data_IF_592950828976
#
_entry.id   IF_592950828976
#
_cell.length_a   1.000
_cell.length_b   1.000
_cell.length_c   1.000
_cell.angle_alpha   90.00
_cell.angle_beta   90.00
_cell.angle_gamma   90.00
#
_symmetry.space_group_name_H-M   'P 1'
#
loop_
_entity.id
_entity.type
_entity.pdbx_description
1 polymer ?
#
# COMPACT_ATOMS: atom_id res chain seq x y z
N UNK A 1 -2.83 -10.28 -4.15
CA UNK A 1 -3.21 -11.51 -3.46
C UNK A 1 -3.71 -11.29 -1.93
N UNK A 2 -3.03 -10.55 -1.00
CA UNK A 2 -3.42 -10.21 0.36
C UNK A 2 -4.38 -9.22 0.53
N UNK A 3 -4.87 -8.62 0.04
CA UNK A 3 -6.62 -7.97 -0.52
C UNK A 3 -7.60 -8.93 -0.10
N UNK A 4 -7.80 -9.75 -1.00
CA UNK A 4 -8.55 -11.00 -1.13
C UNK A 4 -8.61 -12.07 -0.19
N UNK A 5 -7.17 -12.20 0.47
CA UNK A 5 -6.51 -12.83 1.21
C UNK A 5 -7.74 -12.25 3.01
N UNK A 6 -7.30 -11.23 3.10
CA UNK A 6 -8.21 -10.18 4.45
C UNK A 6 -9.82 -9.99 4.25
N UNK A 7 -10.09 -9.62 3.20
CA UNK A 7 -11.44 -9.47 2.36
C UNK A 7 -12.11 -10.54 1.74
N UNK A 8 -12.21 -12.21 2.27
CA UNK A 8 -13.17 -12.59 2.15
C UNK A 8 -14.90 -12.40 1.57
N UNK A 9 -15.22 -11.86 2.12
CA UNK A 9 -16.41 -11.38 1.89
C UNK A 9 -17.12 -10.53 0.93
N UNK A 10 -15.56 -9.21 0.24
CA UNK A 10 -15.66 -8.33 -0.32
C UNK A 10 -14.88 -8.71 -1.50
N UNK A 11 -14.41 -9.77 -1.51
CA UNK A 11 -13.04 -10.38 -2.41
C UNK A 11 -13.78 -10.58 -3.83
N UNK A 12 -14.82 -10.08 -3.92
CA UNK A 12 -15.70 -10.56 -5.44
C UNK A 12 -15.76 -9.23 -6.23
N UNK A 13 -15.51 -7.76 -5.72
CA UNK A 13 -15.55 -6.67 -5.91
C UNK A 13 -14.18 -6.49 -6.68
N UNK A 14 -12.81 -7.22 -6.69
CA UNK A 14 -11.56 -7.19 -7.68
C UNK A 14 -12.13 -7.85 -9.40
N UNK A 15 -13.12 -8.86 -8.89
CA UNK A 15 -13.21 -9.72 -10.33
C UNK A 15 -14.78 -8.27 -10.94
N UNK A 16 -15.21 -8.32 -10.26
CA UNK A 16 -16.33 -7.11 -10.54
C UNK A 16 -16.31 -5.61 -11.02
N UNK A 17 -14.83 -5.44 -10.56
CA UNK A 17 -14.33 -4.18 -11.08
C UNK A 17 -13.58 -4.22 -11.90
N UNK A 18 -12.97 -5.49 -12.40
CA UNK A 18 -11.92 -5.96 -13.76
C UNK A 18 -10.79 -5.82 -13.00
N UNK A 19 -10.36 -5.96 -11.85
CA UNK A 19 -8.59 -6.22 -11.32
C UNK A 19 -8.27 -7.39 -11.84
N UNK A 20 -7.29 -7.31 -12.45
CA UNK A 20 -6.16 -8.84 -13.18
C UNK A 20 -4.97 -8.36 -12.13
N UNK A 21 -4.41 -9.94 -11.68
CA UNK A 21 -3.22 -10.28 -11.21
C UNK A 21 -2.28 -10.65 -12.33
N UNK A 22 -1.15 -9.40 -12.15
CA UNK A 22 0.17 -9.42 -13.12
C UNK A 22 1.09 -9.88 -12.62
N UNK A 23 1.08 -9.68 -11.24
CA UNK A 23 2.77 -10.14 -10.57
C UNK A 23 2.20 -9.85 -9.40
N UNK A 24 3.32 -11.11 -8.26
CA UNK A 24 3.33 -11.67 -6.97
C UNK A 24 4.07 -10.73 -6.29
N UNK A 25 3.64 -9.89 -5.37
CA UNK A 25 4.72 -9.18 -4.47
C UNK A 25 4.74 -9.84 -3.38
N UNK A 26 5.96 -9.72 -2.66
CA UNK A 26 6.67 -10.07 -1.46
C UNK A 26 7.00 -9.03 -0.17
N UNK A 27 6.96 -9.45 0.84
CA UNK A 27 7.78 -8.77 1.69
C UNK A 27 8.77 -9.56 2.54
N UNK A 28 10.19 -8.98 2.87
CA UNK A 28 11.05 -9.46 3.78
C UNK A 28 11.54 -8.57 4.57
N UNK A 29 12.70 -9.67 5.03
CA UNK A 29 13.72 -8.48 5.60
C UNK A 29 14.78 -8.30 5.12
N UNK A 30 15.97 -7.48 4.60
CA UNK A 30 17.02 -7.14 4.29
C UNK A 30 18.14 -8.19 4.68
N UNK A 31 18.14 -8.94 5.81
CA UNK A 31 18.86 -9.73 6.01
C UNK A 31 18.52 -11.12 5.70
N UNK A 32 17.77 -11.35 4.89
CA UNK A 32 17.25 -12.77 4.16
C UNK A 32 17.57 -12.27 2.50
N UNK A 33 17.87 -11.21 2.11
CA UNK A 33 18.35 -10.43 0.70
C UNK A 33 19.18 -11.90 -0.04
N UNK A 34 20.34 -12.19 0.55
CA UNK A 34 21.12 -13.71 -0.02
C UNK A 34 20.55 -14.85 -0.20
N UNK A 35 19.50 -15.27 0.76
CA UNK A 35 19.25 -16.81 0.91
C UNK A 35 18.05 -16.21 -0.40
N UNK A 36 16.99 -15.12 -0.10
CA UNK A 36 15.86 -15.81 -1.08
C UNK A 36 16.63 -15.04 -2.55
N UNK A 37 17.96 -14.13 -2.80
CA UNK A 37 18.23 -14.68 -4.44
C UNK A 37 18.51 -15.70 -4.78
N UNK A 38 19.38 -17.06 -4.29
CA UNK A 38 19.63 -18.23 -3.94
C UNK A 38 18.45 -18.68 -4.44
N UNK A 39 17.62 -19.00 -3.53
CA UNK A 39 16.18 -19.90 -3.73
C UNK A 39 15.77 -19.25 -4.77
N UNK A 40 15.26 -17.86 -5.52
CA UNK A 40 14.83 -18.00 -6.53
C UNK A 40 15.53 -18.07 -8.23
N UNK A 41 16.64 -18.07 -8.21
CA UNK A 41 17.72 -18.38 -9.08
C UNK A 41 17.55 -20.13 -9.12
N UNK A 42 17.91 -20.38 -7.84
CA UNK A 42 17.56 -22.16 -8.34
C UNK A 42 16.31 -22.81 -8.16
N UNK A 43 15.85 -22.05 -8.35
CA UNK A 43 14.07 -22.44 -8.94
C UNK A 43 13.90 -22.08 -10.48
N UNK A 44 14.87 -21.48 -11.32
CA UNK A 44 14.81 -21.12 -12.09
C UNK A 44 14.36 -19.92 -12.49
N UNK A 45 13.89 -18.45 -11.56
CA UNK A 45 13.84 -17.44 -11.79
C UNK A 45 14.67 -16.89 -12.37
N UNK A 46 14.05 -15.67 -12.93
CA UNK A 46 15.45 -14.93 -13.76
C UNK A 46 15.58 -13.11 -12.99
N UNK A 47 16.42 -13.08 -12.18
CA UNK A 47 17.11 -12.00 -11.21
C UNK A 47 16.97 -10.76 -12.52
N UNK A 48 16.07 -9.45 -12.52
CA UNK A 48 16.04 -8.23 -13.33
C UNK A 48 17.14 -7.18 -12.38
N UNK A 49 18.20 -7.76 -13.08
CA UNK A 49 19.53 -6.99 -12.46
C UNK A 49 19.86 -5.34 -12.51
N UNK A 50 18.63 -4.78 -13.70
CA UNK A 50 18.94 -3.66 -13.88
C UNK A 50 18.05 -2.48 -12.30
N UNK A 51 16.67 -3.20 -11.70
CA UNK A 51 15.99 -3.31 -10.44
C UNK A 51 16.53 -3.32 -9.32
N UNK A 52 17.55 -4.13 -9.70
CA UNK A 52 18.27 -4.35 -8.14
C UNK A 52 19.62 -3.25 -8.18
N UNK A 53 19.87 -2.60 -9.15
CA UNK A 53 20.90 -1.48 -9.13
C UNK A 53 20.29 -0.17 -8.82
N UNK A 54 19.11 0.15 -9.72
CA UNK A 54 18.36 0.79 -9.30
C UNK A 54 17.70 1.46 -7.81
N UNK A 55 17.70 -0.13 -6.76
CA UNK A 55 16.82 -0.15 -6.08
C UNK A 55 17.74 -0.69 -4.65
N UNK A 56 18.92 -1.31 -4.99
CA UNK A 56 20.02 -2.06 -3.89
C UNK A 56 19.32 -2.48 -4.06
N UNK A 57 19.38 -3.19 -2.32
CA UNK A 57 18.70 -3.69 -1.34
C UNK A 57 17.95 -3.67 -0.54
N UNK A 58 16.99 -2.89 -1.10
CA UNK A 58 15.70 -2.84 -0.85
C UNK A 58 14.35 -3.31 -2.13
N UNK A 59 14.92 -3.86 -2.86
CA UNK A 59 13.74 -4.14 -3.69
C UNK A 59 14.20 -5.52 -4.93
N UNK A 60 13.81 -6.05 -5.06
CA UNK A 60 14.53 -7.18 -5.92
C UNK A 60 13.11 -7.76 -6.92
N UNK A 61 13.12 -7.80 -8.17
CA UNK A 61 12.60 -8.15 -9.17
C UNK A 61 13.14 -9.47 -9.72
N UNK A 62 12.17 -10.46 -9.78
CA UNK A 62 12.50 -11.58 -11.02
C UNK A 62 11.31 -11.89 -11.73
N UNK A 63 11.74 -12.56 -13.22
CA UNK A 63 10.82 -12.71 -14.43
C UNK A 63 10.82 -14.37 -14.12
N UNK A 64 9.24 -14.78 -14.11
CA UNK A 64 8.95 -15.73 -14.39
C UNK A 64 8.84 -16.21 -15.91
N UNK A 65 9.68 -16.98 -16.51
CA UNK A 65 9.45 -16.49 -18.09
C UNK A 65 8.35 -18.26 -18.78
N UNK A 66 7.96 -18.84 -17.66
CA UNK A 66 7.32 -20.05 -17.67
C UNK A 66 5.70 -19.55 -17.76
N UNK A 67 5.55 -18.89 -16.66
CA UNK A 67 3.95 -18.15 -16.70
C UNK A 67 3.56 -16.78 -17.00
N UNK A 68 4.78 -15.84 -17.25
CA UNK A 68 4.57 -14.02 -18.08
C UNK A 68 4.17 -13.75 -16.77
N UNK A 69 5.35 -13.75 -15.67
CA UNK A 69 4.74 -12.64 -14.56
C UNK A 69 5.96 -12.89 -13.97
N UNK A 70 5.61 -11.60 -12.90
CA UNK A 70 7.07 -11.61 -12.23
C UNK A 70 6.84 -11.45 -10.91
N UNK A 71 8.10 -11.81 -9.69
CA UNK A 71 7.90 -11.88 -8.60
C UNK A 71 8.60 -10.33 -7.99
N UNK A 72 7.90 -9.45 -7.02
CA UNK A 72 8.86 -8.59 -6.27
C UNK A 72 8.42 -8.76 -5.13
N UNK A 73 9.84 -8.03 -4.23
CA UNK A 73 10.25 -8.20 -3.16
C UNK A 73 10.57 -6.63 -2.72
N UNK A 74 9.86 -6.67 -1.81
CA UNK A 74 10.27 -5.65 -1.14
C UNK A 74 10.81 -5.90 0.38
N UNK A 75 12.04 -5.18 0.77
CA UNK A 75 13.16 -5.27 1.81
C UNK A 75 12.90 -4.18 2.32
N UNK A 76 12.39 -4.38 4.11
CA UNK A 76 12.40 -3.68 5.58
C UNK A 76 11.37 -2.36 5.43
N UNK A 77 10.92 -2.00 3.97
CA UNK A 77 10.04 -0.82 3.68
C UNK A 77 9.94 -1.36 1.83
N UNK A 78 7.68 -0.43 1.92
CA UNK A 78 7.36 -0.12 0.53
C UNK A 78 8.06 0.93 0.36
N UNK A 79 9.02 1.46 -0.86
CA UNK A 79 8.88 2.30 -1.37
C UNK A 79 8.59 2.47 -2.54
N UNK A 80 8.03 3.45 -2.50
CA UNK A 80 7.06 4.13 -3.92
C UNK A 80 7.34 5.49 -3.77
N UNK A 81 6.01 6.24 -3.66
CA UNK A 81 6.00 7.85 -3.85
C UNK A 81 6.34 8.30 -2.78
N UNK A 82 6.32 7.53 -1.64
CA UNK A 82 6.47 7.67 -0.28
C UNK A 82 7.51 6.24 0.27
N UNK A 83 7.84 6.67 1.86
CA UNK A 83 8.35 5.66 2.07
C UNK A 83 7.80 4.77 3.01
N UNK A 84 7.37 3.94 3.44
CA UNK A 84 6.60 2.74 4.34
C UNK A 84 7.32 2.00 5.02
N UNK A 85 8.00 2.00 5.98
CA UNK A 85 8.88 1.31 6.71
C UNK A 85 8.03 0.27 7.29
N UNK A 86 8.84 -1.29 7.17
CA UNK A 86 8.20 -2.71 7.35
C UNK A 86 9.26 -3.64 8.36
N UNK A 87 9.94 -2.64 8.60
CA UNK A 87 11.42 -3.11 9.71
C UNK A 87 10.35 -4.18 11.24
N UNK A 88 10.05 -4.66 11.71
CA UNK A 88 9.58 -5.25 12.99
C UNK A 88 7.84 -5.75 12.68
N UNK A 89 7.45 -5.05 11.68
CA UNK A 89 6.35 -5.22 11.14
C UNK A 89 5.76 -6.68 10.58
N UNK A 90 6.90 -7.24 10.17
CA UNK A 90 6.19 -8.58 9.26
C UNK A 90 5.68 -9.93 10.05
N UNK A 91 5.99 -9.59 11.53
CA UNK A 91 5.45 -10.39 12.10
C UNK A 91 3.92 -10.30 12.73
N UNK A 92 3.71 -9.24 12.75
CA UNK A 92 2.29 -8.51 13.15
C UNK A 92 1.20 -9.11 12.20
N UNK A 93 1.33 -9.49 11.45
CA UNK A 93 0.48 -10.57 10.76
C UNK A 93 0.95 -11.60 9.76
N UNK A 94 0.22 -12.50 9.73
CA UNK A 94 0.75 -13.74 8.47
C UNK A 94 -0.45 -14.39 7.80
N UNK A 95 -0.21 -14.84 6.44
CA UNK A 95 0.96 -14.95 5.70
C UNK A 95 1.15 -13.42 5.36
N UNK A 96 0.59 -12.39 5.53
CA UNK A 96 0.34 -11.19 4.39
C UNK A 96 0.84 -9.88 5.36
N UNK A 97 1.21 -8.79 5.30
CA UNK A 97 1.58 -7.13 5.71
C UNK A 97 0.38 -7.24 6.55
N UNK A 98 0.35 -6.67 7.59
CA UNK A 98 -0.65 -6.32 8.72
C UNK A 98 -1.75 -4.71 7.68
N UNK A 99 -3.30 -4.23 7.98
CA UNK A 99 -3.93 -4.22 7.21
C UNK A 99 -3.43 -2.09 7.11
N UNK A 100 -2.96 -1.67 7.99
CA UNK A 100 -2.69 -0.54 8.16
C UNK A 100 -1.23 -0.31 6.89
N UNK A 101 -0.59 -1.30 6.93
CA UNK A 101 0.68 -1.30 6.01
C UNK A 101 0.11 -1.57 4.58
N UNK A 102 -1.01 -2.43 4.57
CA UNK A 102 -1.50 -2.85 3.47
C UNK A 102 -2.53 -1.49 2.77
N UNK A 103 -3.11 -0.52 3.92
CA UNK A 103 -3.65 0.02 3.27
C UNK A 103 -2.99 1.81 2.61
N UNK A 104 -1.73 1.46 3.71
CA UNK A 104 -0.20 2.58 3.36
C UNK A 104 0.39 2.01 2.03
N UNK A 105 0.59 1.18 1.41
CA UNK A 105 0.93 0.87 0.01
C UNK A 105 0.15 1.34 -1.03
N UNK A 106 -0.99 1.10 -0.95
CA UNK A 106 -2.10 1.91 -1.64
C UNK A 106 -1.82 3.82 -1.83
N UNK A 107 -2.47 3.86 -0.64
CA UNK A 107 -2.58 5.42 -0.30
C UNK A 107 -1.15 6.17 -0.58
N UNK A 108 -0.16 5.81 -0.32
CA UNK A 108 1.13 6.45 -0.54
C UNK A 108 1.92 6.79 -1.92
N UNK A 109 0.62 6.15 -2.96
CA UNK A 109 1.26 6.07 -4.67
C UNK A 109 0.43 7.77 -4.80
N UNK A 110 1.26 8.80 -5.44
CA UNK A 110 0.48 10.24 -5.82
C UNK A 110 -0.63 9.66 -7.26
N UNK A 111 0.15 9.36 -8.19
CA UNK A 111 -0.59 8.62 -9.13
C UNK A 111 -1.56 7.64 -8.93
N UNK A 112 -2.30 7.66 -7.94
CA UNK A 112 -3.12 6.10 -7.69
C UNK A 112 -4.37 5.66 -9.13
N UNK A 113 -3.73 4.67 -9.62
CA UNK A 113 -4.76 3.75 -10.51
C UNK A 113 -5.55 3.45 -9.63
N UNK A 114 -6.87 3.02 -10.61
CA UNK A 114 -8.09 2.24 -10.37
C UNK A 114 -8.04 1.38 -9.72
N UNK A 115 -7.39 0.24 -9.45
CA UNK A 115 -7.09 -0.93 -9.40
C UNK A 115 -6.68 -0.97 -8.00
N UNK A 116 -5.81 0.19 -7.09
CA UNK A 116 -5.48 0.25 -6.16
C UNK A 116 -6.68 1.17 -5.44
N UNK A 117 -7.70 1.87 -6.08
CA UNK A 117 -8.84 2.16 -5.43
C UNK A 117 -9.98 1.09 -5.02
N UNK A 118 -9.59 0.30 -5.72
CA UNK A 118 -10.54 -0.98 -5.36
C UNK A 118 -10.25 -2.09 -4.51
N UNK A 119 -8.59 -2.01 -4.24
CA UNK A 119 -8.12 -2.52 -3.09
C UNK A 119 -8.23 -2.42 -2.14
N UNK A 120 -8.17 -0.73 -2.07
CA UNK A 120 -8.86 0.35 -0.58
C UNK A 120 -9.82 -0.23 -0.42
N UNK A 121 -11.02 0.30 -1.13
CA UNK A 121 -12.42 0.18 -0.97
C UNK A 121 -12.63 -0.82 -0.42
N UNK A 122 -12.25 -2.69 -1.07
CA UNK A 122 -12.41 -3.39 -0.29
C UNK A 122 -12.05 -3.54 1.22
N UNK A 123 -10.77 -3.29 1.21
CA UNK A 123 -9.89 -3.01 2.52
C UNK A 123 -11.01 -2.59 3.59
N UNK A 124 -11.33 -1.03 3.80
CA UNK A 124 -12.01 0.03 4.06
C UNK A 124 -13.11 -0.67 4.33
N UNK A 125 -13.64 -1.56 3.43
CA UNK A 125 -15.74 -2.45 3.63
C UNK A 125 -15.48 -3.38 4.93
N UNK A 126 -14.12 -4.15 4.32
CA UNK A 126 -14.14 -5.48 5.27
C UNK A 126 -14.03 -4.79 6.90
N UNK A 127 -12.88 -4.60 6.96
CA UNK A 127 -12.53 -4.39 8.16
C UNK A 127 -12.54 -2.73 8.83
N UNK A 128 -13.14 -2.69 10.14
CA UNK A 128 -12.92 -1.70 11.27
C UNK A 128 -11.41 -0.73 11.12
N UNK A 129 -12.05 0.69 11.55
CA UNK A 129 -10.36 1.19 11.79
C UNK A 129 -10.53 1.03 13.77
N UNK A 130 -9.30 0.54 13.93
CA UNK A 130 -9.13 0.01 15.29
C UNK A 130 -7.59 0.23 16.04
N UNK A 131 -7.06 -0.38 17.08
CA UNK A 131 -6.05 0.16 17.78
C UNK A 131 -4.76 -0.98 17.86
N UNK A 132 -5.10 -2.15 17.05
CA UNK A 132 -4.44 -3.64 17.45
C UNK A 132 -4.29 -3.63 15.94
N UNK A 133 -3.48 -4.85 16.01
CA UNK A 133 -3.29 -5.51 14.05
C UNK A 133 -4.37 -6.45 13.99
N UNK A 134 -5.11 -7.11 14.99
CA UNK A 134 -6.05 -7.94 14.70
C UNK A 134 -7.29 -7.99 13.99
N UNK A 135 -7.04 -8.02 12.90
CA UNK A 135 -8.22 -7.94 11.94
C UNK A 135 -9.30 -6.44 11.74
N UNK A 136 -8.07 -5.29 12.37
CA UNK A 136 -8.66 -3.62 12.06
C UNK A 136 -7.31 -3.26 11.38
N UNK A 137 -7.48 -2.11 11.00
CA UNK A 137 -6.60 -0.93 10.44
C UNK A 137 -6.19 -0.49 11.38
N UNK A 138 -5.08 -0.71 12.03
CA UNK A 138 -4.35 -0.11 13.23
C UNK A 138 -4.28 1.25 12.74
N UNK A 139 -4.75 2.31 13.43
CA UNK A 139 -4.63 3.92 13.33
C UNK A 139 -3.41 4.78 13.74
N UNK A 140 -3.00 3.88 14.55
CA UNK A 140 -1.75 4.28 15.08
C UNK A 140 -0.22 4.49 14.53
N UNK A 141 -0.31 3.25 13.28
CA UNK A 141 0.64 3.43 12.55
C UNK A 141 0.33 4.18 11.20
N UNK A 142 -0.91 4.46 10.91
CA UNK A 142 -1.36 5.64 9.72
C UNK A 142 -0.55 6.94 10.37
N UNK A 143 -1.08 7.45 11.38
CA UNK A 143 -1.11 8.68 11.97
C UNK A 143 0.38 8.86 12.37
N UNK A 144 1.36 8.06 12.98
CA UNK A 144 2.45 7.73 12.84
C UNK A 144 3.37 8.44 12.46
N UNK A 145 3.03 7.88 11.09
CA UNK A 145 3.55 8.27 9.45
C UNK A 145 3.33 9.28 9.07
N UNK A 146 1.75 10.01 9.27
CA UNK A 146 1.49 10.93 8.73
C UNK A 146 1.17 12.31 9.50
N UNK A 147 1.99 12.09 10.67
CA UNK A 147 2.27 12.85 11.43
C UNK A 147 3.51 13.44 11.53
N UNK A 148 4.40 12.75 10.87
CA UNK A 148 6.20 13.27 11.00
C UNK A 148 5.94 13.23 9.45
N UNK A 149 5.90 12.88 8.49
CA UNK A 149 5.76 13.22 6.82
C UNK A 149 4.55 13.91 6.17
N UNK A 150 4.66 15.43 6.08
CA UNK A 150 3.94 16.31 5.62
C UNK A 150 3.55 15.51 4.13
N UNK A 151 4.21 15.12 3.04
CA UNK A 151 4.23 14.73 1.58
C UNK A 151 3.35 13.55 1.73
N UNK A 152 3.87 12.91 2.66
CA UNK A 152 3.04 10.90 2.77
C UNK A 152 1.39 11.79 3.45
N UNK A 153 1.27 12.52 4.57
CA UNK A 153 -0.09 12.73 4.47
C UNK A 153 -0.62 13.45 3.48
N UNK A 154 -0.22 14.46 2.88
CA UNK A 154 -0.66 15.07 1.23
C UNK A 154 -1.47 14.57 0.65
N UNK A 155 -0.65 12.90 0.43
CA UNK A 155 -1.01 12.46 -0.57
C UNK A 155 -2.14 10.91 0.30
N UNK A 156 -1.82 10.79 1.10
CA UNK A 156 -3.07 9.94 1.98
C UNK A 156 -4.00 10.13 2.21
N UNK A 157 -4.18 11.37 2.88
CA UNK A 157 -5.67 12.28 2.85
C UNK A 157 -6.22 12.61 1.58
N UNK A 158 -5.31 13.22 0.38
CA UNK A 158 -5.63 13.12 -1.22
C UNK A 158 -6.25 12.06 -1.56
N UNK A 159 -5.81 10.93 -1.44
CA UNK A 159 -6.19 9.36 -1.79
C UNK A 159 -7.35 8.97 -1.45
N UNK A 160 -7.50 8.96 -0.04
CA UNK A 160 -8.63 8.74 0.76
C UNK A 160 -9.89 9.92 0.46
N UNK A 161 -10.01 11.29 0.38
CA UNK A 161 -10.77 11.88 -0.02
C UNK A 161 -11.15 11.85 -1.69
N UNK A 162 -10.29 11.38 -2.47
CA UNK A 162 -10.28 11.09 -3.99
C UNK A 162 -11.30 9.65 -3.76
N UNK A 163 -11.20 8.65 -3.40
CA UNK A 163 -11.99 7.09 -3.31
C UNK A 163 -12.75 7.68 -2.53
N UNK A 164 -13.56 8.63 -1.45
CA UNK A 164 -14.59 8.88 -1.07
C UNK A 164 -15.30 9.70 -2.34
N UNK A 165 -15.32 10.44 -3.31
CA UNK A 165 -15.76 11.16 -4.24
C UNK A 165 -15.93 9.48 -5.14
N UNK A 166 -15.66 9.32 -5.78
CA UNK A 166 -15.53 7.79 -6.32
C UNK A 166 -16.19 6.75 -6.16
N UNK A 167 -17.26 6.50 -4.58
CA UNK A 167 -17.81 5.73 -4.23
C UNK A 167 -19.02 5.71 -4.98
N UNK A 168 -20.03 6.84 -5.42
CA UNK A 168 -21.31 6.85 -6.40
C UNK A 168 -20.78 6.25 -7.39
N UNK A 169 -19.12 6.52 -8.11
CA UNK A 169 -19.06 5.79 -9.46
C UNK A 169 -19.49 4.58 -10.23
N UNK A 170 -19.03 4.04 -8.22
CA UNK A 170 -18.91 2.30 -8.63
C UNK A 170 -20.72 1.63 -8.50
N UNK A 171 -21.29 1.52 -9.34
CA UNK A 171 -22.49 0.79 -9.72
C UNK A 171 -22.80 -0.08 -8.86
N UNK A 172 -22.00 -1.38 -9.28
CA UNK A 172 -21.78 -2.97 -8.18
C UNK A 172 -22.17 -2.75 -6.83
N UNK A 173 -21.51 -1.27 -6.06
CA UNK A 173 -21.62 -1.47 -4.83
C UNK A 173 -23.19 -0.76 -4.42
N UNK A 174 -23.80 -1.39 -3.38
CA UNK A 174 -25.16 -1.37 -1.97
C UNK A 174 -24.69 0.20 -1.60
N UNK A 175 -25.98 0.89 -1.18
CA UNK A 175 -25.65 1.90 -0.47
C UNK A 175 -24.89 1.57 0.90
N UNK A 176 -25.46 0.45 1.36
CA UNK A 176 -25.02 0.29 2.63
C UNK A 176 -23.42 0.07 2.82
N UNK A 177 -22.61 -0.74 1.74
CA UNK A 177 -21.38 -0.46 1.17
C UNK A 177 -21.00 1.45 1.32
N UNK A 178 -21.43 1.37 0.53
CA UNK A 178 -20.85 3.35 0.16
C UNK A 178 -20.89 3.87 1.73
N UNK A 179 -21.87 3.47 2.42
CA UNK A 179 -21.70 4.30 3.89
C UNK A 179 -20.99 3.93 4.29
N UNK A 180 -20.83 2.11 4.73
CA UNK A 180 -19.74 1.91 5.65
C UNK A 180 -18.30 2.38 5.30
N UNK A 181 -17.98 2.49 4.11
CA UNK A 181 -16.71 2.91 3.66
C UNK A 181 -16.29 4.54 3.65
N UNK A 182 -17.15 5.29 3.90
CA UNK A 182 -17.54 6.48 3.82
C UNK A 182 -16.80 7.11 5.55
N UNK A 183 -17.77 6.38 6.03
CA UNK A 183 -17.28 6.20 7.25
C UNK A 183 -16.49 6.09 7.75
N UNK A 184 -15.65 4.70 7.62
CA UNK A 184 -14.07 4.70 7.82
C UNK A 184 -13.13 5.29 7.43
N UNK A 185 -13.30 6.28 6.31
CA UNK A 185 -12.60 7.51 6.04
C UNK A 185 -12.49 8.54 6.55
N UNK A 186 -13.91 9.19 6.62
CA UNK A 186 -13.63 10.01 7.89
C UNK A 186 -13.02 9.47 9.12
N UNK A 187 -13.22 8.14 9.66
CA UNK A 187 -12.76 8.36 10.97
C UNK A 187 -11.04 8.11 10.74
N UNK A 188 -10.66 7.78 9.64
CA UNK A 188 -9.03 7.75 9.58
C UNK A 188 -8.56 9.23 9.19
N UNK A 189 -9.76 10.08 8.12
CA UNK A 189 -8.84 11.10 7.85
C UNK A 189 -9.19 12.16 9.96
N UNK A 190 -10.21 11.72 10.32
CA UNK A 190 -10.34 12.90 12.02
C UNK A 190 -9.13 12.15 12.29
N UNK A 191 -8.81 10.60 12.83
CA UNK A 191 -7.61 10.40 13.28
C UNK A 191 -6.34 10.98 12.59
N UNK A 192 -5.86 11.27 11.72
CA UNK A 192 -4.97 11.77 10.65
C UNK A 192 -4.98 13.26 11.58
N UNK A 193 -5.99 14.20 11.47
CA UNK A 193 -5.76 15.61 11.96
C UNK A 193 -5.57 15.90 13.01
N UNK A 194 -5.96 15.31 14.16
CA UNK A 194 -6.03 15.04 15.46
C UNK A 194 -4.82 15.28 15.81
N UNK A 195 -3.93 13.94 15.42
CA UNK A 195 -2.65 13.44 15.97
C UNK A 195 -1.66 14.46 15.61
N UNK A 196 -0.83 14.82 16.83
CA UNK A 196 -0.08 15.73 17.11
C UNK A 196 1.10 15.70 16.27
N UNK A 197 1.14 16.83 15.36
CA UNK A 197 2.04 17.01 13.84
C UNK A 197 3.90 17.50 14.41
N UNK A 198 5.05 16.90 13.85
CA UNK A 198 5.84 16.96 14.17
C UNK A 198 6.24 18.65 13.69
N UNK A 199 7.44 18.87 14.43
CA UNK A 199 7.91 20.34 13.59
C UNK A 199 8.18 20.08 12.41
N UNK A 200 9.16 19.01 11.77
CA UNK A 200 9.59 19.16 10.43
C UNK A 200 8.45 19.17 9.77
N UNK A 201 6.87 18.37 10.12
CA UNK A 201 5.93 18.70 9.46
C UNK A 201 5.15 20.00 9.17
N UNK A 202 5.01 20.68 10.33
CA UNK A 202 4.78 21.71 10.35
C UNK A 202 5.66 23.02 9.46
N UNK A 203 6.67 22.67 9.57
CA UNK A 203 7.58 24.14 8.69
C UNK A 203 7.36 23.18 7.14
N UNK A 204 7.16 22.19 6.66
CA UNK A 204 6.92 21.72 5.11
C UNK A 204 5.53 21.99 4.80
N UNK A 205 4.53 21.99 5.79
CA UNK A 205 3.24 22.52 5.45
C UNK A 205 3.02 23.69 4.77
N UNK A 206 3.94 24.69 5.59
CA UNK A 206 3.98 26.05 5.12
C UNK A 206 4.34 25.98 3.89
N UNK A 207 5.13 25.01 2.88
CA UNK A 207 5.84 25.63 1.77
C UNK A 207 4.88 24.80 0.89
N UNK A 208 3.32 23.72 1.66
CA UNK A 208 2.65 23.53 0.73
C UNK A 208 3.20 22.96 -0.75
N UNK A 209 2.23 22.65 -1.75
CA UNK A 209 1.76 22.22 -2.74
C UNK A 209 2.95 22.84 -3.74
N UNK A 210 3.15 23.83 -3.39
CA UNK A 210 4.56 24.66 -4.33
C UNK A 210 5.89 24.17 -4.83
N UNK A 211 6.23 22.98 -3.74
CA UNK A 211 7.82 22.15 -4.14
C UNK A 211 7.21 20.91 -4.05
N UNK A 212 7.57 20.09 -4.99
CA UNK A 212 7.27 18.67 -5.24
C UNK A 212 7.44 17.68 -3.88
N UNK A 213 6.86 17.11 -3.46
CA UNK A 213 6.73 16.29 -1.78
C UNK A 213 6.56 14.73 -2.00
N UNK A 214 6.73 14.10 -3.46
CA UNK A 214 6.77 12.54 -3.73
C UNK A 214 8.05 12.05 -5.03
N UNK A 215 8.00 11.04 -4.77
CA UNK A 215 8.93 10.73 -6.15
C UNK A 215 8.05 9.68 -6.69
N UNK A 216 8.32 9.62 -8.00
CA UNK A 216 7.86 9.03 -9.34
C UNK A 216 8.22 7.53 -9.60
N UNK A 217 6.89 6.72 -9.02
CA UNK A 217 7.08 5.76 -9.19
C UNK A 217 7.16 5.09 -10.71
N UNK A 218 8.38 4.57 -10.63
CA UNK A 218 8.93 3.87 -11.69
C UNK A 218 7.87 2.49 -12.45
N UNK A 219 7.27 2.53 -13.69
CA UNK A 219 6.17 1.54 -14.36
C UNK A 219 7.48 0.43 -14.53
N UNK A 220 7.25 -0.30 -13.51
CA UNK A 220 8.30 -1.42 -14.06
C UNK A 220 7.64 -2.85 -14.65
N UNK A 221 6.44 -2.79 -14.95
CA UNK A 221 5.79 -3.84 -15.73
C UNK A 221 5.57 -4.18 -17.17
N UNK A 222 6.10 -2.63 -17.38
CA UNK A 222 6.33 -2.37 -19.19
C UNK A 222 7.56 -2.70 -20.21
N UNK A 223 8.84 -3.21 -19.39
CA UNK A 223 9.73 -3.72 -19.94
C UNK A 223 10.16 -5.32 -20.05
#
# INVERSE_FOLDING_TARGET
MAFRTHCPKFGQWQEALGRAFTDIDFASYRRFFPDIQRLLTGLGYNEDKMVSRLFGESRMLFHDPFNGRHIDIFFDELHFSHTVPLAGRLEADSPTLPLAELLLEKMQIVQINEKDLIDTLMLLREHPIGETDDETIQASIITGLTSRDWGLWRTVTGNLSLLKDYLPKYSQLADPDRLIVAERIDLVQQRIDEAPKSVQWRLRARIGDRVKWYEDVEDLAGR
#
